data_IF_992313858450
#
_entry.id   IF_992313858450
#
_cell.length_a   1.000
_cell.length_b   1.000
_cell.length_c   1.000
_cell.angle_alpha   90.00
_cell.angle_beta   90.00
_cell.angle_gamma   90.00
#
_symmetry.space_group_name_H-M   'P 1'
#
loop_
_entity.id
_entity.type
_entity.pdbx_description
1 polymer ?
#
# COMPACT_ATOMS: atom_id res chain seq x y z
N UNK A 1 -25.15 -9.72 -2.79
CA UNK A 1 -25.22 -10.91 -2.72
C UNK A 1 -24.30 -11.57 -1.68
N UNK A 2 -24.17 -11.72 -0.41
CA UNK A 2 -22.97 -12.66 0.00
C UNK A 2 -23.10 -14.40 -0.30
N UNK A 3 -21.81 -14.70 -1.12
CA UNK A 3 -21.54 -15.96 -1.96
C UNK A 3 -21.92 -16.80 -0.60
N UNK A 4 -21.15 -16.84 0.94
CA UNK A 4 -21.58 -17.78 1.99
C UNK A 4 -23.07 -17.85 2.38
N UNK A 5 -23.94 -16.89 2.08
CA UNK A 5 -25.52 -17.10 2.43
C UNK A 5 -25.98 -18.06 1.55
N UNK A 6 -25.56 -18.02 -0.27
CA UNK A 6 -25.75 -19.19 -0.79
C UNK A 6 -25.33 -20.48 -0.36
N UNK A 7 -24.19 -20.48 0.20
CA UNK A 7 -23.54 -22.10 0.46
C UNK A 7 -24.21 -22.43 1.83
N UNK A 8 -24.75 -21.53 2.66
CA UNK A 8 -25.07 -21.97 4.09
C UNK A 8 -26.23 -22.46 3.87
N UNK A 9 -27.38 -21.02 2.97
CA UNK A 9 -28.82 -21.51 2.91
C UNK A 9 -29.48 -21.88 2.02
N UNK A 10 -28.40 -21.89 0.68
CA UNK A 10 -29.56 -22.29 -0.91
C UNK A 10 -30.18 -20.64 -1.08
N UNK A 11 -30.83 -19.90 -0.84
CA UNK A 11 -31.92 -18.81 -0.81
C UNK A 11 -31.11 -17.48 -1.34
N UNK A 12 -30.12 -17.57 -0.29
CA UNK A 12 -29.20 -16.18 -0.20
C UNK A 12 -30.23 -15.29 0.65
N UNK A 13 -29.12 -13.97 0.76
CA UNK A 13 -30.18 -12.89 1.89
C UNK A 13 -30.94 -11.97 0.63
N UNK A 14 -31.75 -11.64 1.38
CA UNK A 14 -33.23 -10.57 0.29
C UNK A 14 -32.84 -9.28 0.97
N UNK A 15 -31.96 -8.63 1.79
CA UNK A 15 -32.02 -7.50 1.96
C UNK A 15 -30.76 -6.56 2.25
N UNK A 16 -30.08 -5.36 1.84
CA UNK A 16 -29.30 -4.80 2.11
C UNK A 16 -29.15 -5.03 3.41
N UNK A 17 -29.71 -4.76 4.90
CA UNK A 17 -29.35 -4.62 5.64
C UNK A 17 -29.04 -6.43 6.23
N UNK A 18 -29.53 -7.06 5.98
CA UNK A 18 -28.70 -8.43 6.28
C UNK A 18 -27.74 -8.61 5.70
N UNK A 19 -27.20 -8.54 4.42
CA UNK A 19 -25.65 -8.46 3.77
C UNK A 19 -24.87 -7.72 4.57
N UNK A 20 -25.68 -6.07 4.88
CA UNK A 20 -24.52 -5.04 5.73
C UNK A 20 -24.31 -6.14 7.32
N UNK A 21 -25.05 -6.64 8.27
CA UNK A 21 -24.56 -7.38 9.31
C UNK A 21 -23.67 -8.66 8.80
N UNK A 22 -24.27 -9.01 7.80
CA UNK A 22 -23.13 -10.43 7.60
C UNK A 22 -22.17 -10.13 7.09
N UNK A 23 -21.86 -9.13 6.38
CA UNK A 23 -19.90 -8.68 5.86
C UNK A 23 -19.54 -8.06 6.82
N UNK A 24 -20.13 -7.42 7.81
CA UNK A 24 -19.73 -6.39 9.35
C UNK A 24 -19.03 -8.31 10.13
N UNK A 25 -20.11 -8.68 10.17
CA UNK A 25 -19.75 -10.56 10.99
C UNK A 25 -18.13 -11.20 10.09
N UNK A 26 -18.00 -11.13 8.58
CA UNK A 26 -17.10 -12.13 8.34
C UNK A 26 -15.85 -11.36 8.32
N UNK A 27 -15.67 -10.13 8.18
CA UNK A 27 -14.57 -9.73 8.46
C UNK A 27 -14.29 -8.87 9.99
N UNK A 28 -15.18 -9.00 10.92
CA UNK A 28 -15.08 -9.20 12.39
C UNK A 28 -14.05 -10.48 12.70
N UNK A 29 -14.81 -11.68 12.27
CA UNK A 29 -14.34 -12.89 12.66
C UNK A 29 -13.06 -13.16 11.70
N UNK A 30 -12.17 -12.77 10.70
CA UNK A 30 -11.51 -13.12 9.65
C UNK A 30 -12.54 -14.15 8.82
N UNK A 31 -13.44 -14.08 8.44
CA UNK A 31 -14.04 -15.36 7.24
C UNK A 31 -13.29 -15.03 5.70
N UNK A 32 -12.53 -15.24 5.64
CA UNK A 32 -11.97 -14.41 4.15
C UNK A 32 -12.00 -15.05 2.78
N UNK A 33 -13.22 -16.03 2.61
CA UNK A 33 -13.59 -16.29 1.60
C UNK A 33 -14.15 -15.75 0.95
N UNK A 34 -15.60 -15.63 1.16
CA UNK A 34 -16.45 -14.32 0.60
C UNK A 34 -15.57 -13.20 -0.07
N UNK A 35 -14.92 -12.76 0.58
CA UNK A 35 -13.63 -11.76 0.03
C UNK A 35 -12.78 -12.72 -1.18
N UNK A 36 -11.97 -13.33 -1.18
CA UNK A 36 -11.30 -14.25 -2.47
C UNK A 36 -11.93 -14.64 -3.01
N UNK A 37 -13.46 -14.42 -3.63
CA UNK A 37 -14.48 -14.80 -4.78
C UNK A 37 -14.69 -13.50 -5.70
N UNK A 38 -13.82 -12.51 -5.00
CA UNK A 38 -14.29 -11.17 -5.81
C UNK A 38 -12.88 -10.68 -6.08
N UNK A 39 -12.85 -10.70 -7.83
CA UNK A 39 -11.52 -9.86 -7.91
C UNK A 39 -11.91 -8.68 -8.47
N UNK A 40 -10.52 -8.07 -8.33
CA UNK A 40 -10.15 -6.56 -8.91
C UNK A 40 -9.02 -6.85 -9.88
N UNK A 41 -8.88 -5.69 -10.93
CA UNK A 41 -7.67 -5.81 -12.02
C UNK A 41 -7.85 -4.85 -12.52
N UNK A 42 -6.79 -4.05 -11.84
CA UNK A 42 -6.27 -2.13 -11.95
C UNK A 42 -5.12 -2.35 -13.04
N UNK A 43 -5.56 -1.58 -13.98
CA UNK A 43 -3.94 -0.81 -14.65
C UNK A 43 -3.14 -0.10 -14.26
N UNK A 44 -2.00 0.04 -13.56
CA UNK A 44 -1.31 1.43 -12.99
C UNK A 44 -0.11 1.76 -13.64
N UNK A 45 0.26 2.76 -13.71
CA UNK A 45 1.52 3.28 -14.40
C UNK A 45 2.01 3.74 -12.98
N UNK A 46 3.22 3.47 -12.57
CA UNK A 46 4.06 3.78 -11.10
C UNK A 46 5.60 3.45 -11.83
N UNK A 47 6.24 4.54 -10.76
CA UNK A 47 7.91 4.85 -10.78
C UNK A 47 8.64 2.87 -10.69
N UNK A 48 9.48 2.69 -11.35
CA UNK A 48 9.85 1.32 -11.04
C UNK A 48 10.33 1.23 -9.16
N UNK A 49 10.96 1.90 -8.46
CA UNK A 49 11.31 2.04 -6.97
C UNK A 49 9.53 2.36 -6.26
N UNK A 50 8.55 2.18 -6.81
CA UNK A 50 7.09 1.74 -6.66
C UNK A 50 7.03 0.50 -6.66
N UNK A 51 7.17 0.19 -7.66
CA UNK A 51 6.31 -0.98 -8.11
C UNK A 51 7.25 -2.43 -7.36
N UNK A 52 8.87 -1.75 -7.40
CA UNK A 52 10.15 -2.68 -6.31
C UNK A 52 9.17 -3.46 -5.33
N UNK A 53 8.49 -2.34 -4.15
CA UNK A 53 7.89 -2.02 -2.93
C UNK A 53 6.54 -3.09 -3.21
N UNK A 54 5.77 -2.57 -4.42
CA UNK A 54 4.61 -2.95 -4.65
C UNK A 54 4.58 -4.93 -4.38
N UNK A 55 5.35 -5.00 -5.59
CA UNK A 55 5.75 -6.51 -5.90
C UNK A 55 6.11 -7.49 -4.88
N UNK A 56 5.89 -7.23 -3.47
CA UNK A 56 6.26 -7.83 -2.41
C UNK A 56 4.96 -8.29 -1.69
N UNK A 57 3.98 -7.75 -2.32
CA UNK A 57 2.70 -8.25 -1.96
C UNK A 57 2.27 -9.63 -3.06
N UNK A 58 2.82 -10.75 -2.79
CA UNK A 58 2.64 -11.70 -4.03
C UNK A 58 1.52 -12.80 -3.96
N UNK A 59 0.39 -11.90 -3.47
CA UNK A 59 -1.16 -12.97 -3.61
C UNK A 59 -1.69 -12.33 -4.67
N UNK A 60 -1.37 -12.35 -5.91
CA UNK A 60 -1.42 -11.15 -6.93
C UNK A 60 -1.22 -11.52 -8.49
N UNK A 61 -1.58 -11.94 -9.39
CA UNK A 61 -1.07 -11.83 -10.69
C UNK A 61 -1.33 -10.66 -11.69
N UNK A 62 0.55 -10.72 -11.68
CA UNK A 62 0.98 -9.38 -12.32
C UNK A 62 1.22 -9.68 -13.67
N UNK A 63 1.12 -8.55 -14.79
CA UNK A 63 1.41 -8.70 -15.68
C UNK A 63 2.42 -7.18 -16.24
N UNK A 64 3.44 -6.87 -16.22
CA UNK A 64 4.03 -5.62 -16.74
C UNK A 64 4.26 -5.59 -18.23
N UNK A 65 4.50 -4.36 -18.38
CA UNK A 65 4.97 -3.77 -19.97
C UNK A 65 6.18 -4.45 -19.72
N UNK A 66 6.87 -4.69 -20.91
CA UNK A 66 8.02 -5.16 -21.37
C UNK A 66 8.93 -4.14 -22.08
N UNK A 67 9.57 -3.82 -21.12
CA UNK A 67 10.90 -2.99 -21.74
C UNK A 67 11.87 -3.73 -22.56
N UNK A 68 11.66 -5.05 -22.90
CA UNK A 68 12.55 -5.73 -23.55
C UNK A 68 12.07 -5.69 -25.04
N UNK A 69 10.71 -5.44 -25.47
CA UNK A 69 10.13 -5.35 -26.38
C UNK A 69 9.66 -4.42 -27.10
N UNK A 70 10.02 -3.05 -25.83
CA UNK A 70 9.26 -1.68 -26.50
C UNK A 70 10.07 -0.66 -25.58
N UNK A 71 10.06 0.04 -26.60
CA UNK A 71 10.83 1.58 -25.84
C UNK A 71 10.41 1.92 -24.45
N UNK A 72 10.73 1.95 -23.38
CA UNK A 72 10.03 2.47 -22.46
C UNK A 72 9.76 3.69 -21.91
N UNK A 73 8.63 4.09 -21.84
CA UNK A 73 8.26 5.71 -21.95
C UNK A 73 8.65 6.43 -20.83
N UNK A 74 8.78 7.66 -21.45
CA UNK A 74 9.16 8.75 -21.69
C UNK A 74 8.46 9.49 -20.16
N UNK A 75 8.42 8.88 -18.88
CA UNK A 75 7.89 9.75 -17.81
C UNK A 75 8.88 9.02 -16.50
N UNK A 76 9.07 9.85 -15.57
CA UNK A 76 10.06 10.23 -14.40
C UNK A 76 8.82 10.70 -13.46
N UNK A 77 9.26 10.04 -12.16
CA UNK A 77 8.60 10.61 -11.28
C UNK A 77 9.94 12.04 -10.71
N UNK A 78 8.79 12.94 -10.06
CA UNK A 78 9.48 14.51 -9.55
C UNK A 78 8.59 14.47 -8.12
N UNK A 79 8.89 14.43 -7.07
CA UNK A 79 8.21 14.61 -5.88
C UNK A 79 8.17 16.69 -6.13
N UNK A 80 7.28 17.04 -4.94
CA UNK A 80 7.07 17.93 -4.59
C UNK A 80 8.27 18.01 -3.69
N UNK A 81 8.39 19.31 -3.31
CA UNK A 81 9.66 20.35 -2.50
C UNK A 81 9.37 19.18 -1.21
N UNK A 82 8.56 19.59 -0.83
CA UNK A 82 8.19 19.16 0.81
C UNK A 82 7.84 17.79 0.98
N UNK A 83 8.01 16.76 -0.59
CA UNK A 83 7.82 15.70 -0.16
C UNK A 83 9.20 14.90 -0.21
N UNK A 84 10.24 15.78 -0.38
CA UNK A 84 11.94 15.34 -0.18
C UNK A 84 12.15 15.15 1.71
N UNK A 85 12.09 14.20 2.06
CA UNK A 85 12.05 14.07 3.52
C UNK A 85 13.57 13.99 4.29
N UNK A 86 13.63 14.07 5.45
CA UNK A 86 14.81 13.37 6.00
C UNK A 86 14.23 11.81 6.33
N UNK A 87 15.27 10.84 6.70
CA UNK A 87 15.26 10.05 7.06
C UNK A 87 14.54 9.26 8.45
N UNK A 88 13.59 8.83 8.71
CA UNK A 88 13.27 8.70 10.06
C UNK A 88 14.31 8.17 11.00
N UNK A 89 13.98 8.20 12.04
CA UNK A 89 15.02 7.73 13.33
C UNK A 89 14.61 6.69 13.53
N UNK A 90 13.43 6.88 13.85
CA UNK A 90 12.68 5.62 14.59
C UNK A 90 12.21 4.55 14.15
N UNK A 91 11.89 4.24 13.09
CA UNK A 91 11.59 3.10 11.86
C UNK A 91 12.56 2.74 10.69
N UNK A 92 13.69 3.86 10.33
CA UNK A 92 14.36 3.55 9.43
C UNK A 92 13.78 3.75 8.32
N UNK A 93 12.41 3.49 7.77
CA UNK A 93 11.99 3.56 6.77
C UNK A 93 11.07 4.59 7.11
N UNK A 94 10.47 5.13 5.86
CA UNK A 94 10.07 6.84 5.33
C UNK A 94 10.93 7.75 5.21
N UNK A 95 10.16 9.07 5.50
CA UNK A 95 10.58 10.14 5.66
C UNK A 95 9.68 10.58 7.06
N UNK A 96 9.82 11.22 7.76
CA UNK A 96 9.55 12.00 8.68
C UNK A 96 9.36 13.81 8.74
N UNK A 97 10.32 14.14 8.66
CA UNK A 97 10.60 16.04 9.16
C UNK A 97 10.63 16.67 7.57
N UNK A 98 10.43 17.76 7.12
CA UNK A 98 11.34 18.05 5.77
C UNK A 98 12.62 18.21 5.82
N UNK A 99 13.12 18.27 4.54
CA UNK A 99 14.88 17.93 4.83
C UNK A 99 14.61 19.99 4.33
N UNK A 100 16.00 20.20 4.51
CA UNK A 100 16.65 21.61 4.07
C UNK A 100 16.13 21.89 2.44
N UNK A 101 15.73 22.88 2.70
CA UNK A 101 14.71 23.34 1.09
C UNK A 101 16.84 23.40 0.23
N UNK A 102 17.72 23.84 -0.14
CA UNK A 102 18.85 23.58 -0.63
C UNK A 102 19.37 22.36 -0.78
N UNK A 103 18.96 21.05 0.70
CA UNK A 103 19.32 19.57 0.14
C UNK A 103 18.08 19.09 -0.90
N UNK A 104 16.69 19.45 -0.60
CA UNK A 104 16.12 19.27 -1.65
C UNK A 104 15.81 19.45 -2.93
N UNK A 105 16.05 20.58 -3.10
CA UNK A 105 16.50 21.23 -4.68
C UNK A 105 17.57 20.19 -5.33
N UNK A 106 18.78 20.16 -4.74
CA UNK A 106 20.09 19.40 -5.28
C UNK A 106 19.55 17.91 -5.09
N UNK A 107 18.47 17.31 -4.61
CA UNK A 107 17.59 16.13 -4.97
C UNK A 107 16.98 15.54 -6.39
N UNK A 108 16.01 17.05 -6.51
CA UNK A 108 15.47 17.35 -7.57
C UNK A 108 16.60 17.61 -8.71
N UNK A 109 16.98 18.37 -8.55
CA UNK A 109 18.24 18.66 -9.83
C UNK A 109 18.94 17.17 -10.20
N UNK A 110 19.28 16.54 -9.26
CA UNK A 110 19.68 14.80 -9.47
C UNK A 110 19.05 14.19 -10.29
N UNK A 111 17.62 14.24 -9.67
CA UNK A 111 16.30 13.16 -10.50
C UNK A 111 16.59 14.24 -12.31
N UNK A 112 16.59 15.56 -12.28
CA UNK A 112 17.19 15.67 -13.96
C UNK A 112 17.81 15.71 -14.40
N UNK A 113 18.36 15.44 -14.15
CA UNK A 113 20.38 15.07 -14.62
C UNK A 113 20.02 13.41 -14.99
N UNK A 114 19.33 12.52 -13.81
CA UNK A 114 19.10 11.00 -14.40
C UNK A 114 18.22 10.59 -15.46
N UNK A 115 17.23 11.71 -15.80
CA UNK A 115 16.52 11.92 -16.85
C UNK A 115 17.51 12.17 -17.96
N UNK A 116 18.26 13.06 -18.37
CA UNK A 116 19.20 12.64 -19.45
C UNK A 116 19.70 11.30 -20.20
N UNK A 117 19.53 10.45 -19.39
CA UNK A 117 19.84 8.81 -19.96
C UNK A 117 19.12 8.70 -20.74
N UNK A 118 17.92 8.85 -20.54
CA UNK A 118 16.93 8.39 -21.12
C UNK A 118 17.20 8.77 -22.79
N UNK A 119 17.53 9.87 -23.11
CA UNK A 119 17.82 10.39 -24.28
C UNK A 119 19.34 9.54 -25.26
N UNK A 120 20.11 9.35 -23.98
CA UNK A 120 21.16 8.10 -24.49
C UNK A 120 20.98 6.84 -24.33
N UNK A 121 19.71 6.44 -23.75
CA UNK A 121 19.21 4.73 -24.18
C UNK A 121 18.39 5.38 -25.13
N UNK A 122 17.98 5.93 -25.60
CA UNK A 122 17.18 5.91 -26.81
C UNK A 122 17.97 5.79 -28.34
N UNK A 123 19.35 6.81 -28.56
CA UNK A 123 20.47 6.52 -29.05
C UNK A 123 21.22 5.03 -29.27
N UNK A 124 21.11 4.60 -28.25
CA UNK A 124 21.88 3.01 -27.75
C UNK A 124 20.82 2.20 -28.82
N UNK A 125 19.64 2.46 -28.00
CA UNK A 125 18.62 1.67 -29.25
C UNK A 125 18.29 1.59 -30.66
N UNK A 126 18.82 2.94 -31.01
CA UNK A 126 18.54 3.31 -32.72
C UNK A 126 20.26 2.78 -32.83
N UNK A 127 20.80 3.43 -32.20
CA UNK A 127 22.11 2.06 -32.90
C UNK A 127 22.19 0.55 -32.82
N UNK A 128 21.16 -0.37 -32.35
CA UNK A 128 21.02 -1.60 -32.73
C UNK A 128 21.38 -2.38 -31.52
N UNK A 129 21.65 -1.45 -29.73
CA UNK A 129 21.90 -1.72 -28.19
C UNK A 129 20.94 -2.74 -28.55
N UNK A 130 20.73 -4.01 -27.91
CA UNK A 130 19.46 -4.90 -27.79
C UNK A 130 18.15 -4.02 -26.49
N UNK A 131 17.16 -4.22 -26.35
CA UNK A 131 16.67 -2.96 -25.33
C UNK A 131 16.62 -3.74 -24.19
N UNK A 132 16.96 -5.49 -24.05
CA UNK A 132 16.60 -5.56 -22.67
C UNK A 132 18.38 -5.10 -21.81
N UNK A 133 19.21 -5.05 -22.46
CA UNK A 133 20.68 -3.92 -21.89
C UNK A 133 20.55 -2.70 -22.02
N UNK A 134 20.30 -1.74 -22.79
CA UNK A 134 20.25 -0.70 -22.85
C UNK A 134 19.41 -0.01 -21.84
N UNK A 135 17.54 -0.55 -21.51
CA UNK A 135 17.15 -0.11 -20.35
C UNK A 135 18.26 -0.25 -19.10
N UNK A 136 19.21 -0.84 -18.88
CA UNK A 136 19.61 -1.11 -17.51
C UNK A 136 20.41 0.59 -17.10
N UNK A 137 20.49 1.09 -18.12
CA UNK A 137 21.19 2.42 -17.35
C UNK A 137 19.96 3.66 -16.97
N UNK A 138 18.55 2.77 -17.58
CA UNK A 138 17.63 3.72 -16.60
C UNK A 138 17.42 3.66 -14.81
N UNK A 139 17.31 5.20 -14.29
CA UNK A 139 17.20 5.48 -13.21
C UNK A 139 16.16 4.26 -12.76
N UNK A 140 15.73 4.19 -11.46
CA UNK A 140 14.63 3.29 -10.84
C UNK A 140 13.52 4.60 -11.16
N UNK A 141 13.57 5.67 -11.05
CA UNK A 141 12.69 6.64 -11.08
C UNK A 141 11.51 6.59 -12.49
N UNK A 142 12.18 5.95 -13.61
CA UNK A 142 10.78 6.13 -14.28
C UNK A 142 10.10 5.27 -14.44
N UNK A 143 9.23 5.37 -14.80
CA UNK A 143 7.84 4.94 -15.23
C UNK A 143 7.90 3.43 -15.77
N UNK A 144 6.99 2.22 -14.93
CA UNK A 144 6.48 1.25 -15.35
C UNK A 144 4.90 0.89 -15.57
N UNK A 145 4.33 0.06 -16.44
CA UNK A 145 2.73 -0.12 -16.25
C UNK A 145 3.05 -1.95 -16.18
N UNK A 146 1.12 -1.76 -15.18
CA UNK A 146 1.74 -3.38 -15.09
C UNK A 146 -0.50 -3.49 -14.99
N UNK A 147 -0.48 -4.70 -15.17
CA UNK A 147 -1.86 -5.36 -15.01
C UNK A 147 -1.94 -6.05 -14.04
N UNK A 148 -2.23 -5.35 -12.34
CA UNK A 148 -2.41 -5.88 -11.42
C UNK A 148 -4.05 -6.80 -10.97
N UNK A 149 -4.10 -7.90 -10.83
CA UNK A 149 -4.89 -8.77 -10.93
C UNK A 149 -5.13 -9.28 -9.13
N UNK A 150 -5.85 -8.86 -8.22
CA UNK A 150 -5.73 -9.59 -6.53
C UNK A 150 -7.61 -9.59 -6.39
N UNK A 151 -7.39 -11.26 -5.29
CA UNK A 151 -9.50 -10.92 -5.04
C UNK A 151 -9.27 -9.92 -3.89
N UNK A 152 -10.44 -9.16 -2.90
CA UNK A 152 -10.78 -8.24 -2.32
C UNK A 152 -10.21 -8.30 -1.18
N UNK A 153 -10.14 -9.98 -0.26
CA UNK A 153 -9.32 -10.18 0.79
C UNK A 153 -7.69 -9.58 0.69
N UNK A 154 -7.06 -9.68 -0.08
CA UNK A 154 -5.29 -9.43 -0.19
C UNK A 154 -5.59 -8.56 -0.55
N UNK A 155 -6.20 -7.21 -1.70
CA UNK A 155 -6.85 -6.13 -1.71
C UNK A 155 -6.78 -5.30 -0.46
N UNK A 156 -7.21 -6.20 0.83
CA UNK A 156 -7.79 -5.22 2.07
C UNK A 156 -6.54 -5.38 2.57
N UNK A 157 -6.10 -6.25 2.76
CA UNK A 157 -4.83 -6.25 3.09
C UNK A 157 -3.36 -5.51 2.88
N UNK A 158 -3.48 -5.44 1.62
CA UNK A 158 -2.23 -4.12 0.59
C UNK A 158 -2.47 -3.02 1.33
N UNK A 159 -3.88 -2.66 1.55
CA UNK A 159 -4.70 -1.55 1.78
C UNK A 159 -4.56 -1.01 3.26
N UNK A 160 -4.41 -1.95 3.78
CA UNK A 160 -4.15 -1.76 5.21
C UNK A 160 -2.85 -1.84 5.93
N UNK A 161 -1.95 -2.10 5.06
CA UNK A 161 -0.24 -1.66 4.94
C UNK A 161 0.23 -0.34 4.45
N UNK A 162 -0.58 0.14 3.59
CA UNK A 162 0.31 0.88 2.62
C UNK A 162 -0.54 2.21 2.60
N UNK A 163 -1.88 2.08 3.32
CA UNK A 163 -2.94 3.78 3.68
C UNK A 163 -2.12 3.93 5.08
N UNK A 164 -1.32 2.95 5.77
CA UNK A 164 -0.76 3.67 7.03
C UNK A 164 0.37 4.81 7.06
N UNK A 165 0.01 5.55 7.77
CA UNK A 165 0.74 6.89 7.57
C UNK A 165 2.45 6.64 7.73
N UNK A 166 2.85 5.63 8.31
CA UNK A 166 4.24 5.41 8.55
C UNK A 166 4.67 4.42 7.00
N UNK A 167 3.76 4.09 5.96
CA UNK A 167 4.37 3.74 4.48
C UNK A 167 4.79 5.04 3.75
N UNK A 168 5.51 4.71 2.95
CA UNK A 168 6.30 5.78 1.63
C UNK A 168 5.25 6.63 1.07
N UNK A 169 5.28 7.69 1.00
CA UNK A 169 4.29 8.07 0.57
C UNK A 169 3.84 8.15 -0.70
N UNK A 170 4.27 7.67 -1.61
CA UNK A 170 4.32 7.30 -2.91
C UNK A 170 3.36 6.04 -2.98
N UNK A 171 3.12 4.88 -2.48
CA UNK A 171 2.61 3.96 -2.39
C UNK A 171 1.34 4.11 -2.08
N UNK A 172 1.64 5.31 -0.57
CA UNK A 172 0.37 5.19 0.21
C UNK A 172 -0.92 5.76 -0.59
N UNK A 173 -0.56 7.48 -1.73
CA UNK A 173 -1.14 7.40 -3.01
C UNK A 173 -1.88 6.73 -4.02
N UNK A 174 -1.51 5.68 -4.25
CA UNK A 174 -1.54 4.26 -4.73
C UNK A 174 -2.61 3.70 -4.68
N UNK A 175 -2.43 3.74 -2.82
CA UNK A 175 -3.52 2.76 -1.86
C UNK A 175 -4.77 3.30 -1.58
N UNK A 176 -4.84 4.70 -1.59
CA UNK A 176 -5.49 5.36 -1.46
C UNK A 176 -6.48 5.93 -2.46
N UNK A 177 -6.01 6.16 -3.62
CA UNK A 177 -6.49 5.95 -4.94
C UNK A 177 -7.70 4.88 -5.31
N UNK A 178 -6.51 3.62 -5.08
CA UNK A 178 -6.87 2.38 -5.12
C UNK A 178 -8.59 1.87 -4.54
N UNK A 179 -8.36 2.16 -2.94
CA UNK A 179 -9.78 2.32 -1.99
C UNK A 179 -10.44 3.35 -2.46
N UNK A 180 -10.32 4.30 -2.80
CA UNK A 180 -11.63 5.29 -3.51
C UNK A 180 -12.39 4.55 -4.35
N UNK A 181 -11.18 4.21 -5.49
CA UNK A 181 -11.99 3.12 -6.32
C UNK A 181 -13.23 2.17 -6.30
N UNK A 182 -12.35 1.29 -5.06
CA UNK A 182 -13.21 -0.26 -5.07
C UNK A 182 -14.48 0.45 -3.94
N UNK A 183 -14.49 1.70 -2.92
CA UNK A 183 -15.24 1.83 -2.15
C UNK A 183 -16.91 2.28 -3.10
N UNK A 184 -16.63 2.79 -4.29
CA UNK A 184 -17.45 2.97 -5.09
C UNK A 184 -18.35 1.63 -5.68
N UNK A 185 -17.76 0.60 -5.42
CA UNK A 185 -18.22 -0.99 -6.17
C UNK A 185 -18.86 -1.25 -5.09
N UNK A 186 -17.97 -1.85 -3.68
CA UNK A 186 -18.42 -2.46 -2.55
C UNK A 186 -18.33 -1.54 -1.50
N UNK A 187 -19.57 -0.75 -1.19
CA UNK A 187 -19.14 0.33 -0.01
C UNK A 187 -19.31 -0.32 1.21
N UNK A 188 -20.24 -1.42 1.49
CA UNK A 188 -20.57 -2.04 2.73
C UNK A 188 -19.70 -2.81 3.36
N UNK A 189 -18.58 -3.32 2.35
CA UNK A 189 -17.15 -3.74 2.52
C UNK A 189 -15.86 -2.84 3.02
N UNK A 190 -16.37 -1.88 2.57
CA UNK A 190 -15.41 -1.04 2.41
C UNK A 190 -15.70 -0.23 3.98
N UNK A 191 -17.09 0.18 4.29
CA UNK A 191 -17.62 0.66 5.58
C UNK A 191 -16.96 -0.27 7.05
N UNK A 192 -17.36 -1.48 6.74
CA UNK A 192 -16.44 -2.76 7.67
C UNK A 192 -15.32 -2.82 7.53
N UNK A 193 -14.28 -2.32 6.71
CA UNK A 193 -12.78 -2.44 6.43
C UNK A 193 -12.35 -1.31 7.42
N UNK A 194 -13.19 -0.39 7.45
CA UNK A 194 -12.81 1.04 8.03
C UNK A 194 -13.04 0.74 9.31
N UNK A 195 -14.19 0.24 10.07
CA UNK A 195 -14.41 -0.23 11.41
C UNK A 195 -13.34 -0.88 11.74
N UNK A 196 -13.01 -2.37 11.43
CA UNK A 196 -12.47 -3.21 11.94
C UNK A 196 -10.70 -3.40 11.86
N UNK A 197 -10.85 -2.45 10.87
CA UNK A 197 -8.78 -2.49 10.40
C UNK A 197 -8.47 -0.84 10.27
N UNK A 198 -8.82 -0.15 9.90
CA UNK A 198 -8.42 1.32 9.72
C UNK A 198 -8.14 2.04 10.53
N UNK A 199 -9.69 2.43 11.32
CA UNK A 199 -9.79 2.60 12.54
C UNK A 199 -9.91 2.07 14.22
N UNK A 200 -9.71 0.29 13.99
CA UNK A 200 -9.35 -0.47 14.88
C UNK A 200 -7.84 -0.48 15.50
N UNK A 201 -7.84 -0.63 16.77
CA UNK A 201 -6.52 -0.72 17.50
C UNK A 201 -6.21 -2.54 18.00
N UNK A 202 -5.57 -3.16 17.50
CA UNK A 202 -5.11 -4.89 18.16
C UNK A 202 -4.42 -4.44 19.58
N UNK A 203 -4.68 -4.96 19.92
CA UNK A 203 -3.98 -5.63 21.86
C UNK A 203 -3.80 -6.19 22.02
N UNK A 204 -2.69 -6.94 22.54
CA UNK A 204 -1.65 -7.59 22.72
C UNK A 204 -2.24 -8.62 24.01
N UNK A 205 -1.87 -9.28 24.57
CA UNK A 205 -2.33 -10.29 25.87
C UNK A 205 -1.52 -9.28 26.69
N UNK A 206 -0.63 -9.23 26.84
CA UNK A 206 0.29 -8.16 27.76
C UNK A 206 -0.51 -7.08 27.79
N UNK A 207 -0.88 -6.06 27.12
CA UNK A 207 -1.54 -4.68 27.03
C UNK A 207 -2.44 -5.47 28.05
N UNK A 208 -4.06 -5.96 27.13
CA UNK A 208 -4.87 -6.13 28.19
C UNK A 208 -4.98 -6.66 29.43
N UNK A 209 -4.10 -7.17 29.82
CA UNK A 209 -3.40 -7.42 31.28
C UNK A 209 -2.64 -5.97 32.15
N UNK A 210 -1.90 -5.24 31.43
CA UNK A 210 -2.01 -3.91 32.17
C UNK A 210 -3.22 -2.69 32.11
N UNK A 211 -4.19 -2.97 31.10
CA UNK A 211 -5.31 -2.23 31.53
C UNK A 211 -6.32 -2.90 32.43
N UNK A 212 -6.08 -4.31 33.28
CA UNK A 212 -6.70 -4.49 33.31
C UNK A 212 -6.35 -5.09 34.86
N UNK A 213 -5.15 -4.59 35.34
CA UNK A 213 -4.60 -4.53 36.50
C UNK A 213 -3.89 -3.25 37.26
N UNK A 214 -3.47 -2.30 35.50
CA UNK A 214 -3.08 -0.69 36.10
C UNK A 214 -1.90 -0.91 36.03
N UNK A 215 -0.95 -2.26 36.37
CA UNK A 215 0.33 -2.41 36.29
C UNK A 215 1.00 -2.01 34.60
N UNK A 216 2.25 -1.89 34.91
CA UNK A 216 3.27 -1.33 33.61
C UNK A 216 3.09 -2.58 32.74
N UNK A 217 3.16 -2.58 31.23
CA UNK A 217 3.09 -3.38 30.72
C UNK A 217 4.58 -4.66 30.93
N UNK A 218 4.43 -5.85 30.59
CA UNK A 218 5.60 -6.87 31.53
C UNK A 218 6.04 -7.21 30.30
N UNK A 219 6.75 -6.06 29.44
CA UNK A 219 7.92 -6.41 28.52
C UNK A 219 8.74 -5.74 28.65
N UNK A 220 9.90 -6.22 28.37
CA UNK A 220 11.33 -5.89 28.17
C UNK A 220 12.04 -5.27 26.83
N UNK A 221 10.99 -5.26 25.88
CA UNK A 221 11.59 -5.33 24.66
C UNK A 221 11.01 -3.16 24.94
N UNK A 222 11.97 -2.34 24.13
CA UNK A 222 11.51 -1.05 24.45
C UNK A 222 10.64 -0.68 23.18
N UNK A 223 10.02 -1.42 22.09
CA UNK A 223 9.39 -0.91 21.11
C UNK A 223 8.44 -1.60 21.33
N UNK A 224 7.81 -2.74 22.23
CA UNK A 224 7.02 -2.80 22.45
C UNK A 224 6.04 -2.00 23.69
N UNK A 225 7.06 -1.54 24.44
CA UNK A 225 6.70 -0.15 25.25
C UNK A 225 6.39 1.27 24.87
N UNK A 226 6.90 1.13 23.85
CA UNK A 226 6.74 2.88 22.80
C UNK A 226 5.73 2.48 21.87
N UNK A 227 5.18 0.93 21.36
CA UNK A 227 3.97 1.02 21.13
C UNK A 227 2.68 1.00 21.78
N UNK A 228 3.02 0.24 23.12
CA UNK A 228 1.98 0.40 23.96
C UNK A 228 1.69 1.69 24.41
N UNK A 229 2.75 2.51 24.88
CA UNK A 229 2.50 4.39 25.23
C UNK A 229 1.64 4.97 24.23
N UNK A 230 2.15 5.03 22.98
CA UNK A 230 1.12 5.40 21.71
C UNK A 230 -0.06 5.06 21.68
N UNK A 231 -0.11 3.54 22.09
CA UNK A 231 -2.00 3.29 22.40
C UNK A 231 -2.60 3.75 23.26
N UNK A 232 -2.06 3.54 24.63
CA UNK A 232 -2.37 4.66 25.59
C UNK A 232 -3.05 5.59 25.30
N UNK A 233 -2.03 6.69 24.91
CA UNK A 233 -2.34 7.73 24.42
C UNK A 233 -3.53 7.70 23.53
N UNK A 234 -3.64 7.05 22.53
CA UNK A 234 -4.87 7.32 21.31
C UNK A 234 -5.93 6.83 22.06
N UNK A 235 -5.87 5.91 23.39
CA UNK A 235 -7.20 5.39 24.32
C UNK A 235 -7.74 6.50 25.07
N UNK A 236 -6.58 7.83 25.26
CA UNK A 236 -7.03 8.83 26.51
C UNK A 236 -6.92 8.58 27.67
N UNK A 237 -5.75 7.33 28.20
CA UNK A 237 -5.33 6.38 29.08
C UNK A 237 -3.73 6.77 29.70
N UNK A 238 -3.90 8.30 30.11
CA UNK A 238 -2.60 8.82 30.42
C UNK A 238 -2.54 8.54 31.80
#
# INVERSE_FOLDING_TARGET
>A
MCIRDRVSYGAGTKKVNEDRGLIRYLLRHRHTTPLEMIEFKFHIAMPIFVARQWIRHRTANVNEYSARYSIVPDRFYRPSIENVRKQSTTNRQGGEESIEVGTAEEFLKLLEDSEALYERYLWLTEKGVAREIARAALPVSVFTEWYWKCDLHNILHFLSLRMDEHAQIEIRDYATAMYDLIKGIVPLTCEAFEDYRINAMQLTGLEIDALRTGQPLASTNKRENAEWESKRKRLGLD
#
